data_IF_164209947482
#
_entry.id   IF_164209947482
#
_cell.length_a   1.000
_cell.length_b   1.000
_cell.length_c   1.000
_cell.angle_alpha   90.00
_cell.angle_beta   90.00
_cell.angle_gamma   90.00
#
_symmetry.space_group_name_H-M   'P 1'
#
loop_
_entity.id
_entity.type
_entity.pdbx_description
1 polymer ?
#
# COMPACT_ATOMS: atom_id res chain seq x y z
N UNK A 1 -70.39 26.11 10.00
CA UNK A 1 -68.87 26.01 10.06
C UNK A 1 -68.12 24.50 9.79
N UNK A 2 -67.72 25.06 9.02
CA UNK A 2 -66.76 23.58 7.99
C UNK A 2 -65.30 23.82 8.82
N UNK A 3 -64.85 22.68 9.85
CA UNK A 3 -63.63 22.10 10.14
C UNK A 3 -62.73 21.51 9.06
N UNK A 4 -61.87 22.48 8.66
CA UNK A 4 -60.42 21.95 7.34
C UNK A 4 -59.93 21.15 8.87
N UNK A 5 -59.34 19.76 8.18
CA UNK A 5 -58.83 19.17 9.10
C UNK A 5 -57.44 19.33 8.30
N UNK A 6 -56.08 19.96 8.29
CA UNK A 6 -55.09 19.69 7.43
C UNK A 6 -54.28 18.48 7.76
N UNK A 7 -53.97 17.62 7.27
CA UNK A 7 -53.16 16.58 7.13
C UNK A 7 -51.20 17.05 7.33
N UNK A 8 -50.82 16.99 7.93
CA UNK A 8 -49.50 17.11 7.99
C UNK A 8 -48.61 15.94 7.80
N UNK A 9 -48.58 15.49 6.38
CA UNK A 9 -47.59 14.63 5.83
C UNK A 9 -46.19 15.03 5.97
N UNK A 10 -45.79 14.20 6.83
CA UNK A 10 -44.43 14.11 7.11
C UNK A 10 -43.34 13.29 6.15
N UNK A 11 -43.19 13.86 5.36
CA UNK A 11 -41.60 13.48 4.29
C UNK A 11 -40.97 13.21 5.65
N UNK A 12 -40.43 11.28 5.66
CA UNK A 12 -39.04 11.13 6.20
C UNK A 12 -38.29 11.02 5.34
N UNK A 13 -37.17 11.82 5.37
CA UNK A 13 -35.87 11.31 4.03
C UNK A 13 -35.19 10.52 4.88
N UNK A 14 -35.25 9.52 4.69
CA UNK A 14 -34.24 7.96 4.61
C UNK A 14 -33.13 8.58 3.79
N UNK A 15 -31.87 9.44 4.75
CA UNK A 15 -30.37 9.34 4.26
C UNK A 15 -29.99 8.01 4.24
N UNK A 16 -30.51 7.67 2.87
CA UNK A 16 -29.91 6.10 2.67
C UNK A 16 -28.03 6.75 2.76
N UNK A 17 -27.82 6.20 4.17
CA UNK A 17 -26.31 6.33 4.08
C UNK A 17 -25.22 5.24 3.03
N UNK A 18 -25.08 5.74 1.88
CA UNK A 18 -24.61 4.95 1.15
C UNK A 18 -23.40 4.65 1.55
N UNK A 19 -23.32 3.22 2.25
CA UNK A 19 -22.04 2.66 2.97
C UNK A 19 -20.69 2.66 1.76
N UNK A 20 -19.99 3.05 1.95
CA UNK A 20 -18.48 3.05 1.14
C UNK A 20 -18.14 1.64 0.81
N UNK A 21 -18.72 1.67 -0.82
CA UNK A 21 -18.16 0.19 -1.49
C UNK A 21 -17.00 0.27 -2.17
N UNK A 22 -15.66 0.61 -1.52
CA UNK A 22 -14.16 0.75 -1.61
C UNK A 22 -13.63 -0.40 -0.96
N UNK A 23 -11.99 -0.21 -1.35
CA UNK A 23 -10.95 -0.28 -0.45
C UNK A 23 -10.07 0.59 -0.15
N UNK A 24 -9.73 1.22 1.52
CA UNK A 24 -8.70 2.11 1.54
C UNK A 24 -7.45 0.84 1.53
N UNK A 25 -6.61 1.48 0.75
CA UNK A 25 -5.25 1.29 0.51
C UNK A 25 -3.86 1.98 0.79
N UNK A 26 -2.74 1.03 1.65
CA UNK A 26 -1.90 2.23 2.12
C UNK A 26 -0.77 1.06 1.34
N UNK A 27 0.33 2.48 0.71
CA UNK A 27 2.18 2.02 0.89
C UNK A 27 2.95 2.84 2.08
N UNK A 28 3.25 1.89 3.31
CA UNK A 28 4.17 2.84 4.11
C UNK A 28 5.77 1.75 4.21
N UNK A 29 6.57 2.28 3.55
CA UNK A 29 7.94 2.17 4.10
C UNK A 29 8.31 2.87 5.15
N UNK A 30 8.52 1.35 6.25
CA UNK A 30 8.73 1.23 7.44
C UNK A 30 10.07 1.96 7.90
N UNK A 31 10.87 2.18 7.05
CA UNK A 31 12.32 2.37 7.15
C UNK A 31 13.14 1.53 8.07
N UNK A 32 14.35 0.95 7.47
CA UNK A 32 15.28 -0.49 8.24
C UNK A 32 14.93 0.01 9.70
N UNK A 33 14.75 -0.99 10.16
CA UNK A 33 14.40 -0.81 11.83
C UNK A 33 15.85 -0.85 12.21
N UNK A 34 17.22 -1.62 11.98
CA UNK A 34 18.10 -1.51 12.44
C UNK A 34 19.00 -0.47 11.86
N UNK A 35 18.36 0.78 11.02
CA UNK A 35 19.44 1.39 11.07
C UNK A 35 19.61 2.31 12.21
N UNK A 36 21.33 3.19 11.79
CA UNK A 36 21.35 4.05 13.18
C UNK A 36 20.95 5.28 12.55
N UNK A 37 19.77 5.72 12.72
CA UNK A 37 18.89 6.68 12.63
C UNK A 37 18.88 7.45 14.20
N UNK A 38 19.59 7.24 15.02
CA UNK A 38 19.33 8.57 16.53
C UNK A 38 18.18 8.52 16.74
N UNK A 39 17.65 9.97 17.24
CA UNK A 39 16.07 9.74 17.39
C UNK A 39 15.23 9.68 16.27
N UNK A 40 15.59 9.36 15.73
CA UNK A 40 14.50 8.29 14.49
C UNK A 40 14.51 7.06 14.35
N UNK A 41 15.48 6.10 15.25
CA UNK A 41 15.47 4.66 15.55
C UNK A 41 13.79 4.23 15.56
N UNK A 42 13.72 2.95 15.33
CA UNK A 42 12.39 2.13 15.24
C UNK A 42 11.55 2.26 16.71
N UNK A 43 12.65 2.29 17.61
CA UNK A 43 11.95 1.63 19.13
C UNK A 43 11.49 3.12 19.49
N UNK A 44 11.88 4.53 18.95
CA UNK A 44 11.16 6.06 19.73
C UNK A 44 9.90 6.18 18.34
N UNK A 45 10.08 5.84 17.44
CA UNK A 45 8.53 5.87 16.11
C UNK A 45 7.50 4.95 16.28
N UNK A 46 7.74 3.59 16.72
CA UNK A 46 7.02 2.13 16.76
C UNK A 46 5.46 2.66 17.17
N UNK A 47 5.46 3.41 17.56
CA UNK A 47 4.37 3.22 18.68
C UNK A 47 3.47 4.56 17.77
N UNK A 48 3.94 5.61 17.15
CA UNK A 48 3.22 6.30 16.43
C UNK A 48 3.17 6.19 15.13
N UNK A 49 3.74 4.97 14.13
CA UNK A 49 3.28 4.08 13.41
C UNK A 49 2.05 3.76 13.68
N UNK A 50 2.05 2.70 14.95
CA UNK A 50 0.29 2.25 15.59
C UNK A 50 -0.46 3.04 15.13
N UNK A 51 -0.52 4.22 16.03
CA UNK A 51 -1.22 5.26 16.04
C UNK A 51 -1.96 5.81 14.66
N UNK A 52 -0.94 5.81 13.44
CA UNK A 52 -1.10 6.31 12.45
C UNK A 52 -2.07 5.29 11.91
N UNK A 53 -1.72 4.09 11.61
CA UNK A 53 -2.73 2.60 11.35
C UNK A 53 -3.76 2.82 11.88
N UNK A 54 -3.58 3.18 13.00
CA UNK A 54 -5.57 3.15 14.06
C UNK A 54 -6.66 3.84 13.10
N UNK A 55 -5.58 5.37 13.09
CA UNK A 55 -6.22 6.81 13.00
C UNK A 55 -6.93 6.73 11.42
N UNK A 56 -6.03 5.79 10.61
CA UNK A 56 -6.07 6.11 9.15
C UNK A 56 -7.29 4.83 8.82
N UNK A 57 -7.09 3.35 9.39
CA UNK A 57 -7.80 2.08 9.14
C UNK A 57 -7.67 1.81 8.14
N UNK A 58 -6.24 1.44 7.31
CA UNK A 58 -6.74 0.72 5.87
C UNK A 58 -7.14 -0.50 6.15
N UNK A 59 -8.23 -0.76 4.85
CA UNK A 59 -8.28 -2.13 4.62
C UNK A 59 -7.29 -3.30 4.25
N UNK A 60 -5.78 -2.69 3.82
CA UNK A 60 -4.94 -3.51 3.54
C UNK A 60 -4.12 -2.46 3.05
N UNK A 61 -2.37 -2.51 3.38
CA UNK A 61 -1.13 -2.06 3.41
C UNK A 61 0.03 -3.11 2.96
N UNK A 62 0.91 -2.83 1.99
CA UNK A 62 1.72 -3.38 1.77
C UNK A 62 3.29 -2.22 2.58
N UNK A 63 3.84 -2.59 3.22
CA UNK A 63 5.16 -2.55 3.61
C UNK A 63 6.37 -2.17 3.13
N UNK A 64 7.43 -1.61 3.25
CA UNK A 64 8.74 -1.62 2.71
C UNK A 64 9.53 -1.54 3.72
N UNK A 65 10.85 -2.06 3.75
CA UNK A 65 11.80 -2.49 4.63
C UNK A 65 11.62 -2.93 5.85
N UNK A 66 10.34 -3.52 6.09
CA UNK A 66 10.07 -4.47 7.27
C UNK A 66 10.62 -5.30 7.63
N UNK A 67 11.36 -5.43 8.87
CA UNK A 67 11.83 -6.70 9.46
C UNK A 67 10.81 -7.58 10.10
N UNK A 68 11.20 -8.87 10.14
CA UNK A 68 10.93 -9.08 11.11
C UNK A 68 9.75 -8.77 12.65
N UNK A 69 11.05 -8.17 13.65
CA UNK A 69 10.56 -7.78 15.11
C UNK A 69 9.51 -5.95 14.63
N UNK A 70 9.35 -6.10 13.64
CA UNK A 70 8.89 -4.31 12.92
C UNK A 70 7.57 -5.25 12.57
N UNK A 71 7.01 -6.03 11.89
CA UNK A 71 5.95 -6.90 11.67
C UNK A 71 5.30 -7.29 12.56
N UNK A 72 6.07 -8.16 13.59
CA UNK A 72 5.64 -8.61 14.92
C UNK A 72 5.08 -7.91 15.85
N UNK A 73 5.81 -6.09 16.29
CA UNK A 73 5.38 -5.05 16.56
C UNK A 73 3.91 -4.78 16.22
N UNK A 74 3.69 -4.65 15.06
CA UNK A 74 2.66 -3.97 14.46
C UNK A 74 1.64 -5.10 14.54
N UNK A 75 1.63 -6.05 14.49
CA UNK A 75 0.71 -7.29 14.70
C UNK A 75 0.21 -7.60 15.65
N UNK A 76 1.59 -6.95 16.65
CA UNK A 76 0.68 -7.33 18.47
C UNK A 76 -0.02 -6.05 19.28
N UNK A 77 0.33 -4.58 18.24
CA UNK A 77 -0.21 -3.45 18.70
C UNK A 77 -1.71 -2.73 17.79
N UNK A 78 -1.78 -3.44 16.82
CA UNK A 78 -2.76 -3.25 15.45
C UNK A 78 -3.92 -4.12 15.87
N UNK A 79 -5.27 -3.87 16.15
CA UNK A 79 -6.84 -5.16 16.11
C UNK A 79 -6.52 -5.39 14.84
N UNK A 80 -7.10 -6.76 14.81
CA UNK A 80 -7.89 -7.23 13.59
C UNK A 80 -6.76 -6.80 11.65
N UNK A 81 -5.67 -7.18 12.27
CA UNK A 81 -4.43 -7.17 10.82
C UNK A 81 -3.94 -8.55 10.84
N UNK A 82 -3.66 -9.19 9.76
CA UNK A 82 -3.06 -10.46 9.38
C UNK A 82 -2.31 -9.53 8.27
N UNK A 83 -0.96 -10.67 8.43
CA UNK A 83 0.18 -10.39 6.86
C UNK A 83 0.53 -11.74 6.26
N UNK A 84 0.78 -11.46 5.33
CA UNK A 84 1.62 -12.25 4.16
C UNK A 84 2.55 -11.55 3.79
N UNK A 85 3.41 -12.87 3.32
CA UNK A 85 5.10 -12.60 2.87
C UNK A 85 6.28 -12.77 3.39
N UNK A 86 7.24 -12.88 2.89
CA UNK A 86 8.47 -13.83 3.42
C UNK A 86 9.75 -12.39 3.12
N UNK A 87 10.74 -12.82 4.31
CA UNK A 87 12.23 -12.46 4.09
C UNK A 87 13.13 -12.56 2.81
N UNK A 88 13.57 -11.25 2.33
CA UNK A 88 14.43 -11.40 1.14
C UNK A 88 15.19 -12.01 0.75
N UNK A 89 15.76 -12.80 2.02
CA UNK A 89 17.23 -13.27 1.90
C UNK A 89 17.31 -14.99 2.42
N UNK A 90 16.13 -15.18 2.53
CA UNK A 90 16.33 -16.72 3.02
C UNK A 90 14.74 -17.17 2.76
N UNK A 91 13.71 -16.72 2.36
CA UNK A 91 12.16 -16.67 1.78
C UNK A 91 11.39 -17.58 3.14
N UNK A 92 12.19 -16.88 4.27
CA UNK A 92 11.34 -17.05 5.68
C UNK A 92 11.25 -15.64 6.51
N UNK A 93 12.21 -15.99 7.14
CA UNK A 93 12.16 -14.33 8.23
C UNK A 93 13.42 -13.80 8.02
N UNK A 94 14.52 -13.67 7.31
CA UNK A 94 15.52 -13.35 7.21
C UNK A 94 15.59 -11.95 6.46
N UNK A 95 16.02 -10.68 6.56
CA UNK A 95 16.16 -9.12 5.54
C UNK A 95 14.94 -9.23 5.85
N UNK A 96 14.84 -8.18 4.62
CA UNK A 96 13.67 -7.17 4.78
C UNK A 96 12.32 -7.74 4.00
N UNK A 97 11.05 -7.56 4.28
CA UNK A 97 9.75 -8.15 3.90
C UNK A 97 8.92 -7.22 3.57
N UNK A 98 8.85 -7.88 2.25
CA UNK A 98 7.74 -6.86 1.35
C UNK A 98 5.97 -7.58 1.63
N UNK A 99 5.74 -7.52 2.99
CA UNK A 99 4.42 -7.61 3.28
C UNK A 99 3.23 -6.86 3.37
N UNK A 100 2.38 -7.81 3.01
CA UNK A 100 1.23 -7.04 2.87
C UNK A 100 0.35 -7.57 4.04
N UNK A 101 -0.49 -6.57 4.80
CA UNK A 101 -1.05 -6.38 5.97
C UNK A 101 -2.65 -6.37 5.42
N UNK A 102 -3.53 -7.15 5.85
CA UNK A 102 -4.98 -7.01 5.40
C UNK A 102 -5.82 -6.73 6.68
N UNK A 103 -7.24 -6.35 6.60
CA UNK A 103 -7.97 -6.23 7.71
C UNK A 103 -8.68 -7.69 7.77
N UNK A 104 -8.69 -8.01 8.64
CA UNK A 104 -9.64 -9.37 8.83
C UNK A 104 -11.13 -9.18 9.08
N UNK A 105 -11.31 -7.86 9.36
CA UNK A 105 -12.58 -7.80 9.43
C UNK A 105 -13.49 -6.99 8.10
N UNK A 106 -12.79 -6.44 7.57
CA UNK A 106 -13.18 -6.28 6.05
C UNK A 106 -12.79 -7.11 5.36
N UNK A 107 -11.56 -8.10 4.85
CA UNK A 107 -11.19 -8.69 4.07
C UNK A 107 -11.13 -10.14 4.86
N UNK A 108 -11.11 -11.29 3.60
CA UNK A 108 -10.93 -12.32 3.76
C UNK A 108 -9.52 -12.80 2.48
N UNK A 109 -8.55 -13.51 2.67
CA UNK A 109 -7.12 -13.89 1.74
C UNK A 109 -7.88 -15.14 1.49
N UNK A 110 -7.88 -14.89 0.36
CA UNK A 110 -7.71 -16.56 -0.36
C UNK A 110 -6.55 -16.95 -1.11
N UNK A 111 -5.63 -16.43 -1.50
CA UNK A 111 -4.11 -16.87 -1.76
C UNK A 111 -3.58 -15.65 -1.96
N UNK A 112 -2.03 -16.46 -1.66
CA UNK A 112 -0.91 -15.62 -1.82
C UNK A 112 0.68 -15.99 -2.75
N UNK A 113 1.86 -15.35 -2.78
CA UNK A 113 2.37 -15.50 -2.62
C UNK A 113 3.88 -14.50 -2.83
N UNK A 114 5.32 -14.99 -3.02
CA UNK A 114 6.49 -14.32 -2.85
C UNK A 114 7.17 -14.50 -4.52
N UNK A 115 7.76 -13.48 -5.05
CA UNK A 115 8.64 -14.03 -5.75
C UNK A 115 9.90 -13.10 -5.77
N UNK A 116 10.92 -13.34 -6.41
CA UNK A 116 12.32 -12.31 -6.17
C UNK A 116 12.14 -11.65 -7.74
N UNK A 117 12.66 -10.85 -7.62
CA UNK A 117 12.81 -9.48 -8.87
C UNK A 117 13.99 -9.56 -9.48
N UNK A 118 14.62 -11.16 -9.85
CA UNK A 118 15.62 -11.82 -10.83
C UNK A 118 15.57 -12.39 -11.71
N UNK A 119 16.27 -12.78 -12.47
CA UNK A 119 16.34 -14.10 -13.96
C UNK A 119 15.84 -15.72 -13.05
N UNK A 120 15.79 -15.83 -11.70
CA UNK A 120 15.23 -16.70 -10.47
C UNK A 120 14.30 -16.25 -9.93
N UNK A 121 13.31 -16.16 -10.11
CA UNK A 121 12.27 -15.73 -9.03
C UNK A 121 11.75 -16.64 -8.04
N UNK A 122 11.84 -18.30 -7.74
CA UNK A 122 11.17 -18.51 -7.32
C UNK A 122 12.02 -19.34 -6.05
N UNK A 123 13.27 -18.72 -5.88
CA UNK A 123 13.97 -18.46 -4.77
C UNK A 123 15.09 -17.09 -4.80
N UNK A 124 15.52 -16.90 -3.60
CA UNK A 124 16.09 -16.21 -2.83
C UNK A 124 17.54 -15.76 -3.90
N UNK A 125 17.38 -14.85 -4.60
CA UNK A 125 17.88 -14.36 -5.67
C UNK A 125 18.33 -12.88 -5.91
N UNK A 126 19.21 -11.78 -6.12
CA UNK A 126 19.74 -10.76 -6.58
C UNK A 126 19.68 -11.22 -8.31
N UNK A 127 18.95 -9.98 -8.72
CA UNK A 127 18.84 -9.97 -10.26
C UNK A 127 19.74 -8.63 -11.17
N UNK A 128 20.27 -8.48 -12.04
CA UNK A 128 20.85 -7.83 -12.80
C UNK A 128 21.43 -7.36 -11.76
N UNK A 129 21.69 -5.96 -12.02
CA UNK A 129 22.48 -5.00 -11.44
C UNK A 129 21.80 -4.42 -10.29
N UNK A 130 21.37 -5.16 -9.41
CA UNK A 130 20.14 -4.51 -8.08
C UNK A 130 21.69 -5.30 -7.16
N UNK A 131 21.57 -4.01 -5.94
CA UNK A 131 22.29 -3.57 -4.81
C UNK A 131 21.54 -4.88 -3.75
N UNK A 132 20.42 -5.09 -3.64
CA UNK A 132 19.87 -5.98 -2.80
C UNK A 132 19.08 -7.20 -3.66
N UNK A 133 18.46 -7.95 -2.82
CA UNK A 133 17.37 -9.18 -3.59
C UNK A 133 16.10 -8.02 -3.07
N UNK A 134 15.45 -8.36 -4.14
CA UNK A 134 14.01 -7.23 -4.10
C UNK A 134 13.17 -8.86 -4.52
N UNK A 135 11.70 -8.36 -3.96
CA UNK A 135 10.61 -9.24 -3.77
C UNK A 135 9.24 -8.58 -3.95
N UNK A 136 8.44 -9.06 -4.73
CA UNK A 136 6.79 -8.50 -4.51
C UNK A 136 6.31 -9.66 -4.06
N UNK A 137 5.39 -9.35 -3.50
CA UNK A 137 4.76 -10.63 -2.34
C UNK A 137 3.00 -9.72 -3.32
N UNK A 138 2.38 -10.97 -3.45
CA UNK A 138 1.35 -10.77 -4.45
C UNK A 138 -0.19 -11.54 -2.88
N UNK A 139 -1.64 -10.93 -3.12
CA UNK A 139 -2.42 -11.54 -2.79
C UNK A 139 -3.66 -11.80 -3.37
N UNK A 140 -4.43 -12.70 -3.27
CA UNK A 140 -6.15 -12.36 -3.89
C UNK A 140 -6.82 -12.28 -2.37
N UNK A 141 -7.70 -11.19 -2.53
CA UNK A 141 -8.24 -11.06 -1.82
C UNK A 141 -9.44 -10.88 -1.62
N UNK A 142 -11.03 -11.47 -0.60
CA UNK A 142 -12.44 -11.01 -1.16
C UNK A 142 -12.53 -9.67 0.28
N UNK A 143 -13.07 -8.86 -0.50
CA UNK A 143 -13.58 -7.47 0.40
C UNK A 143 -15.14 -8.28 1.14
N UNK A 144 -15.73 -8.71 2.12
CA UNK A 144 -16.21 -9.16 2.97
C UNK A 144 -17.89 -8.79 2.68
N UNK A 145 -18.21 -7.47 2.40
CA UNK A 145 -19.42 -6.69 2.76
C UNK A 145 -19.68 -7.09 1.07
N UNK A 146 -18.98 -6.37 -0.03
CA UNK A 146 -19.74 -6.57 -1.12
C UNK A 146 -19.25 -7.99 -1.99
N UNK A 147 -18.59 -8.89 -1.10
CA UNK A 147 -17.93 -10.48 -2.42
C UNK A 147 -17.20 -9.89 -3.14
N UNK A 148 -16.56 -9.12 -3.86
CA UNK A 148 -15.37 -8.48 -4.48
C UNK A 148 -14.44 -9.35 -4.39
N UNK A 149 -13.39 -9.63 -5.57
CA UNK A 149 -12.48 -10.20 -5.47
C UNK A 149 -11.61 -9.32 -6.14
N UNK A 150 -10.55 -9.30 -5.53
CA UNK A 150 -9.45 -8.36 -6.15
C UNK A 150 -7.30 -8.77 -5.65
N UNK A 151 -7.02 -8.22 -6.63
CA UNK A 151 -5.57 -8.69 -6.72
C UNK A 151 -5.24 -7.35 -5.98
N UNK A 152 -3.74 -7.85 -4.95
CA UNK A 152 -3.27 -6.85 -4.22
C UNK A 152 -1.40 -7.36 -4.57
N UNK A 153 -0.89 -5.95 -4.83
CA UNK A 153 0.47 -6.75 -4.87
C UNK A 153 1.21 -5.67 -4.23
N UNK A 154 2.57 -5.69 -3.28
CA UNK A 154 3.47 -5.23 -2.90
C UNK A 154 4.93 -5.31 -3.34
N UNK A 155 5.55 -4.05 -3.62
CA UNK A 155 7.21 -4.50 -3.91
C UNK A 155 8.15 -3.48 -3.10
N UNK A 156 9.21 -3.55 -3.40
CA UNK A 156 10.51 -2.28 -3.24
C UNK A 156 11.50 -2.25 -4.32
N UNK A 157 11.60 -1.65 -5.34
CA UNK A 157 12.44 -1.91 -6.39
C UNK A 157 14.07 -1.34 -5.80
N UNK A 158 14.54 -1.51 -7.06
CA UNK A 158 16.08 -1.59 -5.82
C UNK A 158 16.09 0.18 -6.38
N UNK A 159 17.40 0.53 -5.11
CA UNK A 159 17.89 1.79 -4.86
C UNK A 159 19.14 2.67 -6.08
N UNK A 160 20.06 1.47 -6.29
CA UNK A 160 20.95 1.53 -7.01
C UNK A 160 20.90 0.80 -8.70
N UNK A 161 20.77 -0.18 -9.00
CA UNK A 161 20.60 -0.72 -10.18
C UNK A 161 19.20 -0.36 -10.66
N UNK A 162 20.17 0.19 -11.63
CA UNK A 162 18.65 0.84 -12.89
C UNK A 162 18.39 -0.28 -14.04
N UNK A 163 18.85 -1.30 -14.20
CA UNK A 163 18.43 -2.51 -15.19
C UNK A 163 17.52 -3.13 -14.15
N UNK A 164 17.72 -3.26 -12.63
CA UNK A 164 16.78 -3.92 -11.72
C UNK A 164 15.58 -3.45 -11.39
N UNK A 165 15.39 -2.07 -11.61
CA UNK A 165 13.97 -1.30 -11.55
C UNK A 165 14.00 -1.52 -12.69
N UNK A 166 14.18 -1.69 -13.64
CA UNK A 166 12.98 -1.13 -15.41
C UNK A 166 12.66 -2.60 -15.27
N UNK A 167 14.16 -3.81 -15.54
CA UNK A 167 13.42 -5.54 -15.57
C UNK A 167 12.46 -6.25 -13.97
N UNK A 168 12.90 -5.33 -13.11
CA UNK A 168 11.80 -5.55 -11.84
C UNK A 168 10.92 -5.42 -12.18
N UNK A 169 10.39 -4.12 -12.54
CA UNK A 169 9.30 -3.60 -12.78
C UNK A 169 8.33 -3.76 -13.88
N UNK A 170 8.99 -4.31 -15.16
CA UNK A 170 8.75 -5.14 -15.95
C UNK A 170 8.06 -6.48 -15.97
N UNK A 171 8.60 -6.76 -14.73
CA UNK A 171 8.72 -8.81 -14.50
C UNK A 171 7.45 -8.48 -13.61
N UNK A 172 7.31 -7.11 -12.74
CA UNK A 172 5.89 -6.76 -11.66
C UNK A 172 4.89 -7.20 -12.75
N UNK A 173 4.59 -6.41 -13.60
CA UNK A 173 3.72 -5.63 -15.26
C UNK A 173 3.33 -7.49 -16.01
N UNK A 174 4.44 -8.18 -15.59
CA UNK A 174 3.64 -8.95 -16.55
C UNK A 174 2.93 -10.23 -15.79
N UNK A 175 3.94 -10.28 -14.71
CA UNK A 175 3.37 -11.19 -13.13
C UNK A 175 1.82 -10.95 -13.01
N UNK A 176 1.60 -9.71 -13.22
CA UNK A 176 0.22 -9.21 -12.57
C UNK A 176 -0.98 -9.33 -13.64
N UNK A 177 -0.62 -9.40 -14.88
CA UNK A 177 -1.06 -9.87 -15.82
C UNK A 177 -1.75 -11.61 -15.84
N UNK A 178 -0.68 -12.35 -15.86
CA UNK A 178 -0.75 -13.19 -15.79
C UNK A 178 -0.93 -14.54 -14.57
N UNK A 179 -1.11 -13.67 -13.86
CA UNK A 179 -1.65 -14.31 -12.27
C UNK A 179 -3.19 -13.90 -12.01
N UNK A 180 -3.78 -13.05 -12.97
CA UNK A 180 -4.80 -12.45 -12.54
C UNK A 180 -5.65 -13.19 -14.31
N UNK A 181 -6.21 -14.15 -14.86
CA UNK A 181 -6.93 -14.69 -15.81
C UNK A 181 -8.38 -14.57 -15.73
N UNK A 182 -8.61 -13.96 -14.53
CA UNK A 182 -10.26 -13.66 -14.54
C UNK A 182 -10.53 -11.99 -14.29
N UNK A 183 -9.30 -11.51 -14.90
CA UNK A 183 -9.52 -9.70 -14.81
C UNK A 183 -10.06 -9.19 -13.75
N UNK A 184 -9.87 -9.58 -12.60
CA UNK A 184 -10.18 -9.18 -11.03
C UNK A 184 -9.72 -7.67 -10.90
N UNK A 185 -10.22 -6.95 -10.01
CA UNK A 185 -9.42 -5.42 -9.94
C UNK A 185 -8.21 -5.77 -9.03
N UNK A 186 -7.54 -4.84 -9.26
CA UNK A 186 -5.86 -5.40 -8.92
C UNK A 186 -5.22 -3.64 -8.52
N UNK A 187 -4.38 -3.80 -7.12
CA UNK A 187 -3.70 -2.82 -6.58
C UNK A 187 -2.03 -3.29 -6.83
N UNK A 188 -1.65 -2.12 -6.86
CA UNK A 188 -0.14 -2.19 -6.53
C UNK A 188 0.84 -0.91 -6.07
N UNK A 189 0.90 -1.28 -4.77
CA UNK A 189 1.88 -0.79 -4.11
C UNK A 189 3.19 -0.51 -4.43
N UNK A 190 4.23 0.25 -3.89
CA UNK A 190 5.39 0.16 -3.70
C UNK A 190 6.70 1.00 -3.62
N UNK A 191 7.55 1.43 -2.69
CA UNK A 191 8.50 2.42 -2.81
C UNK A 191 9.20 1.86 -4.35
N UNK A 192 9.29 2.02 -5.31
CA UNK A 192 9.95 2.47 -6.84
C UNK A 192 10.88 2.66 -7.05
N UNK A 193 11.79 3.81 -5.82
CA UNK A 193 13.06 4.56 -6.21
C UNK A 193 13.02 4.95 -7.44
N UNK A 194 12.27 5.64 -8.11
CA UNK A 194 12.29 6.11 -9.43
C UNK A 194 10.91 7.27 -9.15
N UNK A 195 11.56 8.51 -9.63
CA UNK A 195 10.47 9.46 -10.24
C UNK A 195 9.63 9.41 -10.49
N UNK A 196 8.23 10.15 -11.03
CA UNK A 196 7.09 10.17 -11.56
C UNK A 196 7.67 10.15 -13.13
N UNK A 197 8.69 11.10 -13.50
CA UNK A 197 8.83 11.27 -14.96
C UNK A 197 10.12 9.81 -15.53
N UNK A 198 10.77 9.05 -14.99
CA UNK A 198 11.16 7.89 -15.05
C UNK A 198 10.76 6.93 -16.07
N UNK A 199 10.77 6.91 -17.28
CA UNK A 199 10.53 5.90 -18.15
C UNK A 199 10.19 4.19 -18.37
N UNK A 200 10.91 4.20 -16.93
CA UNK A 200 10.52 2.49 -16.40
C UNK A 200 9.30 2.28 -16.01
N UNK A 201 8.43 3.28 -15.76
CA UNK A 201 7.33 3.64 -15.45
C UNK A 201 5.99 3.30 -16.31
N UNK A 202 6.70 3.79 -17.79
CA UNK A 202 5.55 3.19 -18.57
C UNK A 202 5.01 2.24 -19.32
N UNK A 203 5.53 1.20 -18.74
CA UNK A 203 4.68 0.03 -19.17
C UNK A 203 3.77 0.03 -18.21
N UNK A 204 3.89 0.23 -16.71
CA UNK A 204 3.01 0.24 -15.63
C UNK A 204 1.53 0.98 -16.35
N UNK A 205 2.12 2.10 -16.75
CA UNK A 205 1.02 3.36 -17.08
C UNK A 205 0.14 3.34 -17.93
N UNK A 206 0.51 2.43 -18.88
CA UNK A 206 -0.24 1.71 -19.78
C UNK A 206 -1.83 0.62 -19.74
N UNK A 207 -1.04 -0.14 -18.77
CA UNK A 207 -1.95 -0.97 -17.82
C UNK A 207 -2.74 -0.86 -16.58
N UNK A 208 -2.08 0.11 -15.84
CA UNK A 208 -3.08 0.43 -15.03
C UNK A 208 -2.85 1.79 -14.35
N UNK A 209 -3.81 2.52 -13.37
CA UNK A 209 -3.78 4.07 -13.19
C UNK A 209 -3.21 4.33 -12.28
N UNK A 210 -2.42 5.22 -12.17
CA UNK A 210 -1.70 6.14 -10.93
C UNK A 210 -3.03 6.77 -9.74
N UNK A 211 -3.21 6.27 -8.78
CA UNK A 211 -4.05 6.55 -7.81
C UNK A 211 -3.92 8.53 -7.87
N UNK A 212 -2.51 8.66 -7.40
CA UNK A 212 -2.37 10.18 -7.07
C UNK A 212 -2.57 10.76 -8.01
N UNK A 213 -2.70 10.42 -9.58
CA UNK A 213 -3.35 10.96 -10.97
C UNK A 213 -4.88 11.21 -10.79
N UNK A 214 -5.05 10.13 -10.65
CA UNK A 214 -6.60 9.35 -11.05
C UNK A 214 -7.54 9.95 -9.86
N UNK A 215 -7.48 10.52 -8.73
CA UNK A 215 -7.96 10.79 -7.22
C UNK A 215 -8.78 11.94 -7.71
N UNK A 216 -9.88 12.00 -7.08
CA UNK A 216 -11.00 13.18 -7.46
C UNK A 216 -10.20 14.05 -6.25
N UNK A 217 -9.75 13.70 -4.79
CA UNK A 217 -9.54 14.63 -4.20
C UNK A 217 -7.90 13.85 -3.69
N UNK A 218 -6.83 14.77 -4.19
CA UNK A 218 -5.12 14.47 -4.50
C UNK A 218 -4.15 15.19 -3.95
N UNK A 219 -3.47 15.01 -2.91
CA UNK A 219 -2.28 15.53 -2.12
C UNK A 219 -1.05 15.51 -3.21
N UNK A 220 -0.07 16.37 -3.28
CA UNK A 220 0.60 17.04 -3.97
C UNK A 220 1.72 16.61 -3.54
N UNK A 221 1.92 16.57 -2.30
CA UNK A 221 3.04 15.98 -1.59
C UNK A 221 3.87 14.81 -1.99
N UNK A 222 5.45 15.09 -1.89
CA UNK A 222 6.28 14.16 -1.96
C UNK A 222 6.19 13.08 -0.66
N UNK A 223 6.35 11.78 -0.91
CA UNK A 223 6.37 11.10 -0.13
C UNK A 223 7.57 10.59 0.65
N UNK A 224 8.74 10.71 0.22
CA UNK A 224 10.36 10.79 0.83
C UNK A 224 10.35 11.87 1.40
N UNK A 225 10.96 12.12 2.82
CA UNK A 225 11.31 13.25 3.33
C UNK A 225 12.51 13.17 3.85
N UNK A 226 13.14 11.77 4.64
CA UNK A 226 14.71 11.82 4.21
C UNK A 226 14.85 12.43 5.82
N UNK A 227 13.99 12.52 6.74
CA UNK A 227 13.76 13.17 8.07
C UNK A 227 13.84 14.02 8.09
N UNK A 228 14.28 15.16 7.10
CA UNK A 228 13.68 16.34 6.69
C UNK A 228 12.22 17.00 6.49
N UNK A 229 11.62 18.00 6.42
CA UNK A 229 10.18 18.79 6.07
C UNK A 229 10.48 19.11 4.67
N UNK A 230 9.68 19.02 3.66
CA UNK A 230 9.66 20.11 2.61
C UNK A 230 10.54 19.17 1.59
N UNK A 231 10.79 18.10 1.36
CA UNK A 231 11.18 17.33 0.31
C UNK A 231 10.33 16.77 -0.87
N UNK A 232 9.94 17.16 -1.95
CA UNK A 232 9.13 17.11 -2.52
C UNK A 232 9.59 15.72 -3.73
N UNK A 233 9.88 14.62 -3.08
CA UNK A 233 10.17 13.61 -3.90
C UNK A 233 9.21 12.78 -4.08
N UNK A 234 9.07 11.89 -4.82
CA UNK A 234 7.83 11.08 -5.29
C UNK A 234 8.33 9.71 -5.37
N UNK A 235 8.42 8.73 -4.74
CA UNK A 235 8.94 8.03 -5.44
C UNK A 235 8.30 6.67 -4.30
N UNK A 236 6.81 6.76 -3.69
CA UNK A 236 6.48 5.64 -3.30
C UNK A 236 4.91 5.82 -4.40
N UNK A 237 4.32 4.89 -4.23
CA UNK A 237 3.25 4.96 -5.69
C UNK A 237 2.27 4.07 -5.14
N UNK A 238 0.95 4.07 -5.53
CA UNK A 238 -0.22 3.25 -5.88
C UNK A 238 -0.91 3.50 -6.66
N UNK A 239 -0.49 2.03 -7.46
CA UNK A 239 -1.28 2.40 -9.45
C UNK A 239 -2.54 1.15 -8.61
N UNK A 240 -3.74 0.82 -9.35
CA UNK A 240 -4.85 0.05 -9.30
C UNK A 240 -5.47 0.28 -10.63
N UNK A 241 -6.56 -0.85 -11.76
CA UNK A 241 -6.98 -0.98 -12.11
C UNK A 241 -8.20 -1.78 -11.77
N UNK A 242 -9.26 -1.66 -12.63
CA UNK A 242 -10.53 -2.09 -12.35
C UNK A 242 -11.00 -1.86 -11.40
N UNK A 243 -10.97 -1.15 -10.68
CA UNK A 243 -11.71 -0.08 -10.09
C UNK A 243 -12.19 0.85 -10.51
N UNK A 244 -13.63 1.10 -10.33
CA UNK A 244 -14.65 2.08 -10.87
C UNK A 244 -14.08 3.62 -11.07
N UNK A 245 -13.27 3.61 -9.74
CA UNK A 245 -12.37 5.27 -9.74
C UNK A 245 -11.15 4.93 -8.08
N UNK A 246 -11.04 6.54 -7.59
CA UNK A 246 -10.31 6.63 -6.73
C UNK A 246 -10.76 8.00 -6.46
N UNK A 247 -11.34 8.07 -5.21
CA UNK A 247 -12.35 9.24 -4.39
C UNK A 247 -11.12 10.05 -3.75
N UNK A 248 -10.05 9.25 -3.07
CA UNK A 248 -8.80 10.53 -2.45
C UNK A 248 -7.35 9.74 -2.80
N UNK A 249 -6.33 10.34 -2.48
CA UNK A 249 -4.92 9.45 -2.54
C UNK A 249 -4.79 11.06 -1.46
N UNK A 250 -3.53 10.29 -0.21
CA UNK A 250 -3.66 11.04 0.78
C UNK A 250 -1.41 11.18 0.83
N UNK A 251 -0.90 11.79 1.06
CA UNK A 251 0.27 11.57 1.79
C UNK A 251 -0.28 12.02 3.68
N UNK A 252 0.42 11.19 4.31
CA UNK A 252 0.46 10.85 5.57
C UNK A 252 1.80 11.63 6.37
N UNK A 253 1.32 12.95 6.60
CA UNK A 253 2.14 14.08 7.27
C UNK A 253 1.45 14.52 8.44
N UNK A 254 0.79 13.97 9.06
CA UNK A 254 0.11 14.28 10.57
C UNK A 254 1.09 13.81 11.24
N UNK A 255 0.92 14.91 12.49
CA UNK A 255 2.48 13.90 13.63
C UNK A 255 1.30 13.06 14.58
N UNK A 256 2.21 11.98 14.89
CA UNK A 256 1.71 11.09 15.57
C UNK A 256 2.33 11.22 16.86
N UNK A 257 2.16 11.25 17.78
CA UNK A 257 3.01 11.31 19.17
C UNK A 257 3.75 12.47 19.17
N UNK A 258 5.05 12.18 19.98
CA UNK A 258 5.95 13.46 19.82
C UNK A 258 7.27 13.43 19.15
N UNK A 259 7.44 11.96 18.17
CA UNK A 259 7.74 11.96 17.32
C UNK A 259 7.99 12.80 15.88
N UNK A 260 9.19 13.56 15.30
CA UNK A 260 8.67 14.37 14.20
C UNK A 260 8.52 13.80 12.59
N UNK A 261 8.85 12.29 12.50
CA UNK A 261 8.36 11.24 12.09
C UNK A 261 8.69 9.67 11.91
N UNK A 262 7.50 9.14 11.36
CA UNK A 262 7.24 8.14 11.79
C UNK A 262 8.35 6.75 10.75
N UNK A 263 8.79 7.45 9.84
CA UNK A 263 9.27 7.08 8.87
C UNK A 263 10.24 8.21 8.05
N UNK A 264 11.05 7.68 7.36
CA UNK A 264 11.87 8.59 6.20
C UNK A 264 10.98 8.72 5.01
N UNK A 265 9.87 7.82 5.08
CA UNK A 265 8.97 8.34 3.93
C UNK A 265 7.60 8.61 4.49
N UNK A 266 6.75 9.66 4.12
CA UNK A 266 5.55 9.38 4.44
C UNK A 266 4.66 8.38 4.01
N UNK A 267 3.52 7.36 4.86
CA UNK A 267 2.87 6.81 4.32
C UNK A 267 2.49 7.81 3.17
N UNK A 268 1.01 6.77 2.21
CA UNK A 268 0.65 6.81 1.07
C UNK A 268 -0.64 6.02 0.96
N UNK A 269 -2.11 6.70 0.91
CA UNK A 269 -3.17 6.04 0.84
C UNK A 269 -3.98 6.37 0.05
N UNK A 270 -5.21 5.32 -0.30
CA UNK A 270 -6.07 5.59 -1.70
C UNK A 270 -6.89 5.13 -1.12
N UNK A 271 -8.54 5.89 -1.58
CA UNK A 271 -9.34 5.15 -1.32
C UNK A 271 -9.75 4.87 -2.76
N UNK A 272 -10.01 3.49 -2.73
CA UNK A 272 -10.74 3.27 -4.32
C UNK A 272 -11.92 2.27 -4.17
N UNK A 273 -12.66 2.74 -5.40
CA UNK A 273 -14.39 2.35 -5.04
C UNK A 273 -14.05 1.83 -5.99
N UNK A 274 -15.08 0.26 -5.92
CA UNK A 274 -15.72 -0.73 -6.66
C UNK A 274 -16.64 -0.63 -7.66
#
# INVERSE_FOLDING_TARGET
MKKFIISLLSVVALLSCTKYEGVRVMSYNLRYGLADDGENSWELRREASVRMLEDIGPDCFGVQEALDFQIDYLLENTDNYKYVGVGREDGKKSGECMAIFYSTSSLELLDWGTYWLSETPDFPSRGWDAACRRTATWTLLKHKSSGKLFFYVNTHLDHVGQVARKEGLSMVVKNISSMNPNNYPMILTGDFNVFPEDPCLEPLDRIMTSARKAAVDSDEAGSFNNWENDRGDIIDYIYFKGFSGCSKFKVVREKYGDVPFISDHYPIYSDLVF
#
